data_IF_380203629416
#
_entry.id   IF_380203629416
#
_cell.length_a   1.000
_cell.length_b   1.000
_cell.length_c   1.000
_cell.angle_alpha   90.00
_cell.angle_beta   90.00
_cell.angle_gamma   90.00
#
_symmetry.space_group_name_H-M   'P 1'
#
loop_
_entity.id
_entity.type
_entity.pdbx_description
1 polymer ?
#
# COMPACT_ATOMS: atom_id res chain seq x y z
N UNK A 1 -15.67 -9.48 23.94
CA UNK A 1 -14.14 -8.71 24.57
C UNK A 1 -14.77 -7.42 23.33
N UNK A 2 -13.88 -6.70 23.57
CA UNK A 2 -14.28 -5.53 22.70
C UNK A 2 -13.14 -5.56 21.00
N UNK A 3 -13.08 -5.68 20.02
CA UNK A 3 -12.56 -5.36 18.93
C UNK A 3 -11.21 -4.42 19.01
N UNK A 4 -10.38 -4.46 19.06
CA UNK A 4 -9.40 -3.60 19.06
C UNK A 4 -9.08 -2.39 18.17
N UNK A 5 -10.08 -3.22 16.48
CA UNK A 5 -9.87 -1.96 15.34
C UNK A 5 -11.06 -1.66 15.71
N UNK A 6 -12.03 -1.48 16.50
CA UNK A 6 -13.10 -0.49 16.95
C UNK A 6 -12.98 0.83 18.25
N UNK A 7 -11.59 0.85 18.60
CA UNK A 7 -11.54 0.93 19.67
C UNK A 7 -10.12 2.12 19.65
N UNK A 8 -9.78 3.38 20.46
CA UNK A 8 -9.49 4.46 20.18
C UNK A 8 -9.31 5.03 18.74
N UNK A 9 -8.25 5.30 18.26
CA UNK A 9 -7.94 5.89 17.04
C UNK A 9 -7.91 4.60 15.77
N UNK A 10 -8.40 3.41 15.64
CA UNK A 10 -9.08 2.87 15.14
C UNK A 10 -10.42 2.89 14.33
N UNK A 11 -11.28 3.58 15.52
CA UNK A 11 -12.98 3.50 16.09
C UNK A 11 -13.19 4.65 14.35
N UNK A 12 -14.46 3.87 14.19
CA UNK A 12 -15.04 4.83 13.05
C UNK A 12 -15.56 6.27 13.46
N UNK A 13 -14.83 7.53 12.52
CA UNK A 13 -15.57 8.62 12.13
C UNK A 13 -17.14 8.30 11.76
N UNK A 14 -17.62 9.28 12.07
CA UNK A 14 -19.30 9.32 12.23
C UNK A 14 -19.56 10.47 10.52
N UNK A 15 -18.30 11.29 10.11
CA UNK A 15 -19.13 12.72 9.97
C UNK A 15 -18.05 12.40 8.66
N UNK A 16 -18.40 13.31 7.22
CA UNK A 16 -17.73 13.93 6.43
C UNK A 16 -17.34 15.73 6.71
N UNK A 17 -16.20 15.80 6.69
CA UNK A 17 -16.11 17.45 6.82
C UNK A 17 -15.45 17.78 5.46
N UNK A 18 -14.82 19.23 5.60
CA UNK A 18 -14.56 19.94 5.02
C UNK A 18 -13.86 21.26 5.42
N UNK A 19 -12.50 21.55 6.22
CA UNK A 19 -11.83 22.04 6.25
C UNK A 19 -11.11 22.89 5.60
N UNK A 20 -10.78 24.76 5.53
CA UNK A 20 -10.21 25.04 4.35
C UNK A 20 -9.52 25.90 5.14
N UNK A 21 -9.76 26.27 6.53
CA UNK A 21 -8.75 27.48 7.74
C UNK A 21 -7.79 26.54 8.52
N UNK A 22 -7.06 25.95 7.65
CA UNK A 22 -5.92 25.44 8.48
C UNK A 22 -4.88 25.74 9.26
N UNK A 23 -4.90 25.54 10.48
CA UNK A 23 -3.53 25.80 11.30
C UNK A 23 -2.25 25.28 11.09
N UNK A 24 -1.65 26.36 10.55
CA UNK A 24 -0.18 25.71 10.05
C UNK A 24 1.09 26.20 11.35
N UNK A 25 1.68 25.43 11.96
CA UNK A 25 2.89 25.91 12.34
C UNK A 25 4.48 25.37 11.74
N UNK A 26 4.86 26.19 11.59
CA UNK A 26 6.57 26.26 10.80
C UNK A 26 6.14 26.75 9.10
N UNK A 27 6.83 26.04 8.16
CA UNK A 27 6.71 26.99 6.85
C UNK A 27 6.33 25.89 5.92
N UNK A 28 4.96 25.83 4.85
CA UNK A 28 5.27 24.41 4.15
C UNK A 28 5.74 24.31 3.16
N UNK A 29 7.07 23.97 2.58
CA UNK A 29 7.89 23.90 1.17
C UNK A 29 6.38 24.49 0.17
N UNK A 30 7.50 25.13 -0.25
CA UNK A 30 6.30 25.80 -2.05
C UNK A 30 6.37 25.22 -2.84
N UNK A 31 7.25 23.75 -3.05
CA UNK A 31 7.14 23.08 -4.08
C UNK A 31 6.08 21.86 -3.40
N UNK A 32 6.12 21.74 -2.95
CA UNK A 32 4.75 20.46 -2.20
C UNK A 32 3.61 21.27 -3.13
N UNK A 33 3.18 21.26 -3.65
CA UNK A 33 1.87 21.58 -4.43
C UNK A 33 1.51 20.25 -5.36
N UNK A 34 0.22 19.73 -4.59
CA UNK A 34 -0.38 18.45 -4.73
C UNK A 34 -1.28 18.31 -3.89
N UNK A 35 -1.95 16.88 -3.58
CA UNK A 35 -2.77 16.23 -2.41
C UNK A 35 -2.13 15.16 -1.73
N UNK A 36 -1.79 15.23 -0.47
CA UNK A 36 -1.94 14.04 0.39
C UNK A 36 -3.05 13.46 0.27
N UNK A 37 -2.96 11.75 -0.08
CA UNK A 37 -3.86 11.64 0.33
C UNK A 37 -4.03 9.93 1.23
N UNK A 38 -5.18 9.57 1.62
CA UNK A 38 -4.62 8.53 2.74
C UNK A 38 -6.38 7.73 2.73
N UNK A 39 -6.05 6.23 2.22
CA UNK A 39 -7.16 5.64 2.38
C UNK A 39 -7.16 4.17 3.60
N UNK A 40 -8.56 3.73 3.84
CA UNK A 40 -8.64 3.41 5.27
C UNK A 40 -9.90 2.42 5.92
N UNK A 41 -10.01 1.67 6.24
CA UNK A 41 -11.68 1.08 6.44
C UNK A 41 -11.96 2.06 7.68
N UNK A 42 -13.04 2.41 7.66
CA UNK A 42 -14.13 3.38 8.12
C UNK A 42 -15.59 2.70 8.08
N UNK A 43 -16.03 1.72 8.70
CA UNK A 43 -17.42 1.67 8.09
C UNK A 43 -18.28 2.58 8.81
N UNK A 44 -19.32 2.81 7.74
CA UNK A 44 -20.32 3.79 7.75
C UNK A 44 -21.46 3.21 8.74
N UNK A 45 -21.96 1.68 8.61
CA UNK A 45 -22.03 1.20 9.73
C UNK A 45 -22.10 0.63 10.82
N UNK A 46 -22.27 0.67 12.21
CA UNK A 46 -21.50 -0.13 13.40
C UNK A 46 -21.36 -1.72 12.88
N UNK A 47 -20.11 -2.19 13.06
CA UNK A 47 -19.60 -3.43 12.67
C UNK A 47 -20.46 -4.39 13.82
N UNK A 48 -20.65 -5.84 13.77
CA UNK A 48 -20.63 -6.32 14.78
C UNK A 48 -18.99 -6.88 15.49
N UNK A 49 -19.04 -6.16 16.67
CA UNK A 49 -17.64 -6.50 16.80
C UNK A 49 -16.95 -7.76 17.20
N UNK A 50 -17.68 -9.09 17.67
CA UNK A 50 -17.29 -10.42 17.51
C UNK A 50 -16.92 -10.20 16.01
N UNK A 51 -17.12 -10.62 15.37
CA UNK A 51 -17.39 -10.19 13.53
C UNK A 51 -16.15 -9.86 12.90
N UNK A 52 -16.34 -8.25 13.06
CA UNK A 52 -15.32 -7.07 12.45
C UNK A 52 -13.89 -7.47 12.34
N UNK A 53 -13.46 -7.33 11.07
CA UNK A 53 -12.21 -7.71 10.44
C UNK A 53 -12.04 -6.27 9.74
N UNK A 54 -10.70 -5.79 10.51
CA UNK A 54 -9.76 -4.16 10.20
C UNK A 54 -10.16 -4.57 8.59
N UNK A 55 -9.95 -5.39 7.48
CA UNK A 55 -9.72 -5.20 6.15
C UNK A 55 -11.01 -4.64 5.68
N UNK A 56 -11.98 -5.07 6.61
CA UNK A 56 -13.42 -5.09 5.68
C UNK A 56 -14.20 -3.98 5.88
N UNK A 57 -13.90 -2.76 6.14
CA UNK A 57 -14.41 -1.43 6.73
C UNK A 57 -15.15 -0.49 5.52
N UNK A 58 -15.81 0.26 5.74
CA UNK A 58 -16.03 0.69 3.82
C UNK A 58 -15.19 1.63 3.97
N UNK A 59 -14.62 1.94 2.69
CA UNK A 59 -13.06 2.97 2.28
C UNK A 59 -13.73 4.57 2.53
N UNK A 60 -12.76 5.09 3.37
CA UNK A 60 -12.72 6.46 3.26
C UNK A 60 -11.63 6.94 3.15
N UNK A 61 -11.19 7.91 2.30
CA UNK A 61 -10.74 8.15 1.70
C UNK A 61 -10.30 9.85 2.64
N UNK A 62 -9.28 10.41 3.19
CA UNK A 62 -8.38 11.53 3.68
C UNK A 62 -7.72 12.30 2.96
N UNK A 63 -7.84 12.84 2.76
CA UNK A 63 -6.72 13.84 1.54
C UNK A 63 -6.80 15.63 1.85
N UNK A 64 -5.62 16.39 2.05
CA UNK A 64 -5.09 17.58 2.27
C UNK A 64 -4.04 17.75 1.17
N UNK A 65 -5.24 19.19 0.62
CA UNK A 65 -4.47 19.96 -0.61
C UNK A 65 -3.28 20.95 -0.04
N UNK A 66 -2.59 20.77 -0.62
CA UNK A 66 -0.90 21.76 -0.08
C UNK A 66 -0.62 22.19 -1.82
N UNK A 67 -0.61 24.16 -1.50
CA UNK A 67 -0.44 24.68 -2.70
C UNK A 67 0.20 25.73 -2.18
N UNK A 68 1.54 26.02 -3.23
CA UNK A 68 2.29 28.00 -2.82
C UNK A 68 2.55 27.89 -1.37
N UNK A 69 3.11 26.60 -0.33
CA UNK A 69 3.24 27.04 1.19
C UNK A 69 1.82 26.97 1.47
N UNK A 70 0.90 26.56 1.54
CA UNK A 70 -0.27 27.03 1.60
C UNK A 70 -0.86 25.55 1.98
N UNK A 71 -1.99 25.19 3.04
CA UNK A 71 -2.48 23.67 3.06
C UNK A 71 -4.40 24.97 2.97
N UNK A 72 -4.51 23.97 1.84
CA UNK A 72 -5.89 24.79 0.99
C UNK A 72 -6.82 24.17 1.72
N UNK A 73 -7.26 22.77 2.09
CA UNK A 73 -8.16 22.42 2.62
C UNK A 73 -7.61 20.76 3.20
N UNK A 74 -8.32 20.57 4.10
CA UNK A 74 -8.83 19.09 4.43
C UNK A 74 -10.13 17.99 4.37
N UNK A 75 -10.12 17.20 3.61
CA UNK A 75 -11.72 16.59 3.78
C UNK A 75 -11.48 14.62 3.72
N UNK A 76 -12.55 14.69 4.37
CA UNK A 76 -12.95 13.06 4.45
C UNK A 76 -14.18 12.66 3.57
N UNK A 77 -13.93 11.61 2.74
CA UNK A 77 -15.01 11.06 2.10
C UNK A 77 -15.08 9.63 2.05
N UNK A 78 -16.34 9.04 2.54
CA UNK A 78 -16.57 7.74 2.02
C UNK A 78 -16.56 7.15 0.61
N UNK A 79 -15.88 6.03 -0.20
CA UNK A 79 -16.47 5.57 -0.96
C UNK A 79 -17.46 5.15 -1.42
N UNK A 80 -18.02 5.59 -2.10
CA UNK A 80 -19.81 5.66 -2.66
C UNK A 80 -19.89 4.41 -3.25
N UNK A 81 -20.03 3.06 -2.57
CA UNK A 81 -20.01 2.40 -3.02
C UNK A 81 -21.58 1.73 -2.87
N UNK A 82 -22.27 0.38 -3.55
CA UNK A 82 -23.22 0.16 -3.21
C UNK A 82 -23.62 -0.05 -1.57
N UNK A 83 -22.82 -0.78 -0.72
CA UNK A 83 -23.71 -0.60 0.97
C UNK A 83 -23.25 0.85 1.41
N UNK A 84 -22.39 1.72 0.91
CA UNK A 84 -22.06 2.95 1.68
C UNK A 84 -23.43 4.24 1.13
N UNK A 85 -23.88 3.75 -0.02
CA UNK A 85 -24.84 4.24 -0.67
C UNK A 85 -26.58 4.04 -0.05
N UNK A 86 -26.57 2.36 0.11
CA UNK A 86 -27.86 2.16 0.72
C UNK A 86 -27.55 2.91 2.85
N UNK A 87 -26.50 2.42 3.05
CA UNK A 87 -26.31 3.27 4.68
C UNK A 87 -26.77 4.58 4.32
N UNK A 88 -26.14 5.53 3.68
CA UNK A 88 -26.89 6.99 3.68
C UNK A 88 -27.78 7.65 3.10
N UNK A 89 -28.66 6.55 2.27
CA UNK A 89 -29.72 6.94 1.91
C UNK A 89 -29.91 7.24 0.32
N UNK A 90 -28.76 7.11 -0.06
CA UNK A 90 -28.35 8.37 -1.18
C UNK A 90 -28.33 6.93 -2.46
N UNK A 91 -29.18 7.57 -4.11
CA UNK A 91 -29.66 6.72 -4.57
C UNK A 91 -28.61 5.98 -5.58
N UNK A 92 -29.02 4.66 -5.88
CA UNK A 92 -27.85 4.07 -6.79
C UNK A 92 -27.63 4.34 -8.27
N UNK A 93 -26.72 4.61 -8.75
CA UNK A 93 -26.32 4.54 -10.60
C UNK A 93 -26.84 3.33 -11.02
N UNK A 94 -26.17 2.46 -10.30
CA UNK A 94 -26.92 0.52 -11.20
C UNK A 94 -26.33 0.00 -9.83
N UNK A 95 -26.87 -1.16 -10.04
CA UNK A 95 -26.86 -2.38 -8.87
C UNK A 95 -25.67 -2.92 -9.74
N UNK A 96 -24.74 -3.36 -8.81
CA UNK A 96 -23.23 -4.40 -9.03
C UNK A 96 -23.36 -5.25 -8.35
N UNK A 97 -23.53 -6.38 -8.55
CA UNK A 97 -22.92 -7.91 -7.58
C UNK A 97 -21.09 -7.20 -7.57
N UNK A 98 -20.73 -7.80 -6.48
CA UNK A 98 -19.74 -8.54 -6.09
C UNK A 98 -18.79 -6.73 -5.36
N UNK A 99 -19.69 -5.54 -5.36
CA UNK A 99 -19.32 -4.58 -5.33
C UNK A 99 -19.09 -4.31 -3.55
N UNK A 100 -17.88 -3.57 -3.26
CA UNK A 100 -17.43 -3.11 -1.81
C UNK A 100 -16.92 -2.60 -1.81
N UNK A 101 -17.10 -0.91 -0.89
CA UNK A 101 -16.24 0.23 -0.64
C UNK A 101 -14.26 -0.43 -0.69
N UNK A 102 -13.81 0.32 -2.06
CA UNK A 102 -12.39 0.04 -1.74
C UNK A 102 -11.59 1.02 -0.65
N UNK A 103 -10.71 0.08 0.28
CA UNK A 103 -10.66 0.92 1.60
C UNK A 103 -9.17 0.77 1.91
N UNK A 104 -8.45 0.27 0.83
CA UNK A 104 -6.84 -0.10 1.20
C UNK A 104 -5.61 0.75 0.22
N UNK A 105 -6.17 1.45 -0.42
CA UNK A 105 -4.67 2.51 -1.30
C UNK A 105 -5.70 3.63 -1.97
N UNK A 106 -5.26 4.58 -2.69
CA UNK A 106 -5.19 5.70 -2.90
C UNK A 106 -4.67 6.51 -4.05
N UNK A 107 -4.26 6.33 -4.99
CA UNK A 107 -3.77 7.16 -5.97
C UNK A 107 -4.13 7.54 -6.97
N UNK A 108 -3.00 8.38 -7.56
CA UNK A 108 -2.96 9.35 -9.08
C UNK A 108 -2.55 8.60 -9.94
N UNK A 109 -3.13 8.75 -11.02
CA UNK A 109 -2.49 7.56 -12.48
C UNK A 109 -3.27 8.98 -13.59
N UNK A 110 -2.41 8.76 -14.50
CA UNK A 110 -3.32 9.88 -15.97
C UNK A 110 -4.03 10.92 -15.64
N UNK A 111 -3.49 11.94 -14.41
CA UNK A 111 -4.31 13.15 -14.05
C UNK A 111 -5.87 12.73 -13.12
N UNK A 112 -5.99 11.23 -12.84
CA UNK A 112 -7.18 10.97 -12.03
C UNK A 112 -6.81 10.09 -10.79
N UNK A 113 -7.67 10.47 -10.31
CA UNK A 113 -7.43 9.63 -8.70
C UNK A 113 -8.19 8.42 -8.61
N UNK A 114 -7.74 7.29 -8.22
CA UNK A 114 -8.37 6.03 -7.57
C UNK A 114 -8.10 5.56 -6.44
N UNK A 115 -9.01 4.96 -5.95
CA UNK A 115 -9.31 4.68 -4.95
C UNK A 115 -9.37 2.94 -5.24
N UNK A 116 -8.29 1.54 -4.14
CA UNK A 116 -8.31 0.47 -4.64
C UNK A 116 -8.28 -0.23 -3.38
N UNK A 117 -8.72 -1.76 -3.89
CA UNK A 117 -8.63 -2.57 -2.66
C UNK A 117 -8.03 -3.73 -4.08
N UNK A 118 -8.12 -5.07 -3.18
CA UNK A 118 -7.30 -6.12 -3.72
C UNK A 118 -8.89 -7.05 -3.53
N UNK A 119 -8.58 -8.30 -4.47
CA UNK A 119 -9.71 -9.62 -4.60
C UNK A 119 -10.95 -9.29 -5.20
N UNK A 120 -11.21 -7.80 -5.44
CA UNK A 120 -12.50 -7.52 -5.59
C UNK A 120 -13.22 -6.87 -6.92
N UNK A 121 -13.66 -5.35 -6.28
CA UNK A 121 -14.22 -4.50 -8.03
C UNK A 121 -13.18 -3.43 -8.40
N UNK A 122 -13.47 -3.00 -9.48
CA UNK A 122 -12.39 -2.79 -10.23
C UNK A 122 -12.36 -1.25 -9.12
N UNK A 123 -11.32 -0.34 -9.26
CA UNK A 123 -11.36 0.46 -8.93
C UNK A 123 -12.18 1.53 -8.76
N UNK A 124 -12.04 2.39 -8.00
CA UNK A 124 -13.00 3.64 -7.65
C UNK A 124 -12.53 5.39 -8.18
N UNK A 125 -13.06 5.83 -9.12
CA UNK A 125 -12.32 7.08 -9.46
C UNK A 125 -13.21 8.52 -8.49
N UNK A 126 -11.90 9.32 -7.83
CA UNK A 126 -12.41 10.18 -7.23
C UNK A 126 -12.25 11.53 -7.71
N UNK A 127 -12.54 12.73 -7.59
CA UNK A 127 -12.74 13.87 -8.22
C UNK A 127 -11.29 14.60 -7.30
N UNK A 128 -10.91 15.98 -7.72
CA UNK A 128 -9.78 16.51 -7.34
C UNK A 128 -10.44 16.51 -5.26
N UNK A 129 -11.56 16.96 -5.50
CA UNK A 129 -12.45 17.30 -3.95
C UNK A 129 -12.72 15.90 -3.26
N UNK A 130 -12.29 14.73 -3.59
CA UNK A 130 -12.71 13.51 -3.55
C UNK A 130 -14.17 12.91 -3.25
N UNK A 131 -15.04 13.82 -4.14
CA UNK A 131 -16.83 12.97 -4.23
C UNK A 131 -16.36 12.13 -4.89
N UNK A 132 -16.84 10.85 -5.23
CA UNK A 132 -16.75 9.90 -5.53
C UNK A 132 -17.67 9.91 -7.22
N UNK A 133 -16.71 9.45 -8.54
CA UNK A 133 -17.20 9.85 -9.65
C UNK A 133 -17.81 7.98 -9.49
N UNK A 134 -17.13 6.93 -9.33
CA UNK A 134 -17.93 5.76 -9.35
C UNK A 134 -16.70 4.96 -9.78
N UNK A 135 -17.16 3.82 -9.65
CA UNK A 135 -16.18 2.18 -10.20
C UNK A 135 -15.43 3.13 -11.88
N UNK A 136 -14.37 2.53 -11.74
CA UNK A 136 -13.77 2.87 -13.02
C UNK A 136 -12.80 1.60 -13.74
N UNK A 137 -13.13 1.35 -14.40
CA UNK A 137 -12.46 0.02 -15.17
C UNK A 137 -11.42 0.17 -16.34
N UNK A 138 -10.53 1.76 -16.08
CA UNK A 138 -10.08 2.22 -17.22
C UNK A 138 -10.42 2.31 -18.47
N UNK A 139 -11.70 2.88 -18.45
CA UNK A 139 -12.30 3.27 -19.92
C UNK A 139 -12.55 2.02 -20.82
N UNK A 140 -13.01 0.73 -19.93
CA UNK A 140 -13.92 -0.17 -20.17
C UNK A 140 -12.39 -1.15 -20.95
N UNK A 141 -11.45 -1.09 -20.34
CA UNK A 141 -10.60 -1.88 -20.87
C UNK A 141 -9.76 -2.88 -19.73
N UNK A 142 -10.12 -2.75 -18.80
CA UNK A 142 -9.98 -3.60 -17.58
C UNK A 142 -11.24 -4.94 -17.49
N UNK A 143 -10.94 -6.05 -17.03
CA UNK A 143 -12.26 -6.78 -16.95
C UNK A 143 -12.30 -7.78 -15.30
N UNK A 144 -12.90 -6.84 -14.76
CA UNK A 144 -12.65 -7.58 -13.52
C UNK A 144 -11.61 -7.11 -12.26
N UNK A 145 -11.14 -7.81 -11.40
CA UNK A 145 -10.59 -7.68 -9.92
C UNK A 145 -9.12 -6.41 -10.56
N UNK A 146 -8.72 -5.90 -9.67
CA UNK A 146 -7.73 -4.84 -9.66
C UNK A 146 -6.64 -5.26 -8.23
N UNK A 147 -5.58 -4.77 -8.41
CA UNK A 147 -4.94 -4.86 -7.10
C UNK A 147 -5.00 -3.26 -6.45
N UNK A 148 -4.82 -3.30 -5.13
CA UNK A 148 -4.30 -2.21 -4.46
C UNK A 148 -2.99 -1.79 -4.41
N UNK A 149 -1.84 -2.51 -4.82
CA UNK A 149 -0.78 -1.99 -4.96
C UNK A 149 -0.27 -1.98 -6.32
N UNK A 150 -0.43 -1.34 -7.25
CA UNK A 150 -0.08 -1.24 -8.49
C UNK A 150 1.53 -0.65 -8.69
N UNK A 151 2.38 -0.57 -8.92
CA UNK A 151 3.46 0.01 -8.88
C UNK A 151 3.95 0.82 -10.04
N UNK A 152 3.95 2.02 -10.39
CA UNK A 152 4.78 3.03 -11.51
C UNK A 152 5.90 3.16 -11.73
N UNK A 153 6.15 2.53 -12.54
CA UNK A 153 7.33 2.57 -13.15
C UNK A 153 7.51 4.21 -13.74
N UNK A 154 9.33 4.79 -13.42
CA UNK A 154 9.69 5.54 -13.20
C UNK A 154 10.20 6.43 -14.54
N UNK A 155 10.48 5.51 -15.39
CA UNK A 155 11.11 5.78 -16.41
C UNK A 155 10.13 5.81 -17.31
N UNK A 156 8.87 4.62 -17.84
CA UNK A 156 7.24 4.70 -18.74
C UNK A 156 6.01 5.57 -18.12
N UNK A 157 6.17 5.68 -16.95
CA UNK A 157 5.06 6.34 -16.16
C UNK A 157 3.83 4.68 -15.95
N UNK A 158 3.95 4.15 -16.45
CA UNK A 158 3.01 2.93 -16.44
C UNK A 158 3.22 2.25 -15.35
N UNK A 159 1.59 2.55 -14.66
CA UNK A 159 1.46 1.54 -13.86
C UNK A 159 1.44 -0.42 -14.22
N UNK A 160 2.18 -0.90 -13.44
CA UNK A 160 1.83 -3.12 -13.08
C UNK A 160 1.47 -2.91 -11.97
N UNK A 161 0.78 -3.91 -12.44
CA UNK A 161 0.18 -4.59 -11.05
C UNK A 161 -0.10 -6.12 -11.03
N UNK A 162 -0.50 -6.71 -10.07
CA UNK A 162 -0.61 -8.63 -10.27
C UNK A 162 -2.00 -8.26 -9.26
N UNK A 163 -3.07 -9.16 -9.70
CA UNK A 163 -4.46 -8.96 -9.50
C UNK A 163 -4.45 -10.48 -9.04
N UNK A 164 -5.38 -10.74 -7.84
CA UNK A 164 -5.92 -12.18 -8.01
C UNK A 164 -7.55 -12.15 -7.51
N UNK A 165 -8.34 -13.11 -7.79
CA UNK A 165 -9.31 -12.69 -7.14
C UNK A 165 -10.23 -14.40 -7.30
N UNK A 166 -10.77 -14.44 -6.05
CA UNK A 166 -11.21 -16.09 -5.23
C UNK A 166 -11.88 -16.72 -6.68
N UNK A 167 -12.57 -16.45 -7.83
CA UNK A 167 -13.56 -17.34 -8.31
C UNK A 167 -12.41 -17.18 -9.61
N UNK A 168 -10.83 -16.96 -10.24
CA UNK A 168 -10.51 -17.16 -11.01
C UNK A 168 -9.40 -18.19 -10.81
N UNK A 169 -9.87 -19.13 -9.76
CA UNK A 169 -9.31 -20.76 -9.27
C UNK A 169 -7.48 -20.53 -9.69
N UNK A 170 -6.50 -21.51 -10.01
CA UNK A 170 -5.38 -21.41 -9.61
C UNK A 170 -4.79 -20.18 -10.57
N UNK A 171 -5.33 -18.96 -10.57
CA UNK A 171 -4.65 -17.76 -11.75
C UNK A 171 -4.53 -16.39 -11.10
N UNK A 172 -3.10 -15.52 -11.19
CA UNK A 172 -3.29 -14.45 -11.08
C UNK A 172 -3.02 -13.35 -12.27
N UNK A 173 -3.44 -12.61 -12.18
CA UNK A 173 -3.49 -11.45 -13.52
C UNK A 173 -2.08 -10.57 -13.35
N UNK A 174 -0.98 -10.65 -14.46
CA UNK A 174 -0.36 -8.88 -14.17
C UNK A 174 -0.76 -8.12 -15.34
N UNK A 175 -1.36 -6.69 -14.79
CA UNK A 175 -1.72 -5.89 -15.61
C UNK A 175 -0.85 -5.01 -15.98
N UNK A 176 -0.93 -4.03 -17.16
CA UNK A 176 -0.12 -2.40 -17.55
C UNK A 176 -1.10 -1.46 -17.60
N UNK A 177 -1.28 -0.49 -17.46
CA UNK A 177 -1.74 0.44 -17.38
C UNK A 177 -0.74 1.45 -18.14
N UNK A 178 -1.26 2.05 -19.26
CA UNK A 178 -0.65 3.26 -19.85
C UNK A 178 -0.83 4.60 -19.00
N UNK A 179 -0.20 5.55 -19.49
CA UNK A 179 -0.13 7.09 -19.08
C UNK A 179 -1.26 7.32 -19.48
N UNK A 180 -2.14 6.89 -20.10
CA UNK A 180 -3.24 7.75 -20.34
C UNK A 180 -4.60 6.42 -20.03
N UNK A 181 -4.19 5.96 -18.84
CA UNK A 181 -5.01 5.49 -17.92
C UNK A 181 -6.30 3.95 -18.52
N UNK A 182 -5.63 3.51 -19.84
CA UNK A 182 -5.65 2.14 -20.26
C UNK A 182 -4.64 1.06 -19.95
N UNK A 183 -5.58 -0.13 -20.00
CA UNK A 183 -5.16 -1.22 -20.07
C UNK A 183 -4.85 -1.82 -21.32
N UNK A 184 -3.82 -1.83 -21.32
CA UNK A 184 -2.15 -2.48 -22.74
C UNK A 184 -1.70 -3.78 -22.63
N UNK A 185 -1.99 -4.11 -21.20
CA UNK A 185 -1.20 -5.60 -21.24
C UNK A 185 -2.05 -6.44 -20.21
N UNK A 186 -2.02 -7.49 -20.48
CA UNK A 186 -3.07 -8.50 -19.79
C UNK A 186 -2.15 -9.99 -19.69
N UNK A 187 -1.49 -10.58 -19.00
CA UNK A 187 -1.28 -11.99 -18.77
C UNK A 187 -1.27 -12.66 -17.70
N UNK A 188 -2.41 -13.65 -17.84
CA UNK A 188 -2.46 -14.65 -16.84
C UNK A 188 -1.18 -15.47 -16.35
N UNK A 189 -1.14 -15.57 -15.40
CA UNK A 189 0.35 -16.26 -14.85
C UNK A 189 -0.44 -17.41 -13.68
N UNK A 190 -0.34 -18.62 -14.24
CA UNK A 190 -0.84 -20.02 -13.55
C UNK A 190 0.11 -20.25 -12.17
N UNK A 191 -0.91 -20.27 -10.42
CA UNK A 191 -0.23 -20.80 -9.54
C UNK A 191 -0.78 -21.70 -9.08
N UNK A 192 -0.21 -22.56 -7.99
CA UNK A 192 -0.53 -24.17 -7.24
C UNK A 192 -1.96 -24.30 -7.04
N UNK A 193 -2.68 -22.83 -6.25
CA UNK A 193 -3.77 -22.85 -5.86
C UNK A 193 -3.98 -21.32 -6.29
N UNK A 194 -5.11 -20.79 -5.14
CA UNK A 194 -5.80 -19.51 -5.48
C UNK A 194 -5.28 -18.72 -4.12
N UNK A 195 -3.92 -17.76 -4.47
CA UNK A 195 -2.94 -17.36 -3.15
C UNK A 195 -3.63 -16.29 -3.21
N UNK A 196 -3.57 -15.69 -2.10
CA UNK A 196 -3.57 -14.21 -1.37
C UNK A 196 -2.50 -13.52 -2.33
N UNK A 197 -2.06 -12.40 -3.13
CA UNK A 197 -1.49 -11.70 -3.63
C UNK A 197 -2.00 -9.99 -3.64
N UNK A 198 -0.97 -10.20 -1.92
CA UNK A 198 -1.30 -8.61 -1.29
C UNK A 198 -0.85 -7.35 -2.46
N UNK A 199 0.55 -7.45 -2.76
CA UNK A 199 1.41 -6.98 -3.60
C UNK A 199 2.29 -7.38 -4.37
N UNK A 200 3.28 -6.70 -5.71
CA UNK A 200 4.51 -7.23 -6.11
C UNK A 200 5.17 -6.39 -6.24
N UNK A 201 6.33 -7.00 -6.73
CA UNK A 201 7.54 -6.29 -6.94
C UNK A 201 7.83 -5.91 -8.36
N UNK A 202 8.27 -4.15 -8.61
CA UNK A 202 9.10 -4.48 -10.22
C UNK A 202 10.23 -4.02 -9.97
N UNK A 203 10.91 -5.00 -11.06
CA UNK A 203 12.25 -4.42 -11.28
C UNK A 203 12.17 -3.83 -12.94
N UNK A 204 13.47 -3.70 -13.63
CA UNK A 204 13.64 -3.16 -14.98
C UNK A 204 13.76 -4.10 -16.06
N UNK A 205 13.28 -5.47 -15.70
CA UNK A 205 12.67 -6.47 -16.39
C UNK A 205 11.70 -7.73 -15.97
N UNK A 206 11.52 -7.68 -14.95
CA UNK A 206 10.41 -8.59 -13.82
C UNK A 206 9.61 -7.66 -13.31
N UNK A 207 8.21 -8.10 -13.64
CA UNK A 207 6.99 -8.05 -12.32
C UNK A 207 6.95 -9.10 -11.37
N UNK A 208 6.89 -8.97 -10.35
CA UNK A 208 7.40 -10.20 -9.13
C UNK A 208 6.23 -10.72 -8.51
N UNK A 209 5.94 -11.86 -8.61
CA UNK A 209 4.60 -12.49 -8.00
C UNK A 209 4.39 -13.63 -6.97
N UNK A 210 4.64 -12.95 -5.49
CA UNK A 210 4.26 -13.53 -4.77
C UNK A 210 2.99 -14.77 -4.35
N UNK A 211 3.81 -16.36 -4.68
CA UNK A 211 2.73 -17.36 -4.56
C UNK A 211 2.92 -18.07 -3.12
N UNK A 212 2.19 -17.20 -2.38
CA UNK A 212 2.43 -17.70 -0.91
C UNK A 212 1.54 -18.52 0.17
N UNK A 213 1.72 -18.99 1.14
CA UNK A 213 0.75 -20.01 1.64
C UNK A 213 -0.48 -19.61 2.63
N UNK A 214 -1.01 -18.44 1.88
CA UNK A 214 -2.16 -17.97 2.29
C UNK A 214 -2.98 -17.98 0.90
N UNK A 215 -4.16 -18.63 1.22
CA UNK A 215 -4.82 -19.31 -0.17
C UNK A 215 -6.38 -18.96 0.19
N UNK A 216 -7.44 -18.77 -0.72
CA UNK A 216 -8.81 -19.16 -0.46
C UNK A 216 -9.01 -20.26 0.11
N UNK A 217 -9.82 -20.28 1.13
CA UNK A 217 -10.62 -21.70 1.84
C UNK A 217 -12.22 -21.42 1.87
N UNK A 218 -12.56 -22.66 0.38
CA UNK A 218 -13.82 -22.59 0.53
C UNK A 218 -15.10 -23.00 1.58
N UNK A 219 -14.13 -23.88 2.69
CA UNK A 219 -15.26 -24.32 3.87
C UNK A 219 -15.53 -23.51 4.84
N UNK A 220 -14.47 -22.10 4.94
CA UNK A 220 -14.01 -21.28 5.60
C UNK A 220 -15.65 -19.87 4.83
N UNK A 221 -15.33 -19.83 3.98
CA UNK A 221 -16.65 -19.02 2.93
C UNK A 221 -17.51 -19.63 2.96
N UNK A 222 -18.14 -21.04 2.96
CA UNK A 222 -19.30 -21.46 3.13
C UNK A 222 -19.76 -21.62 4.75
N UNK A 223 -18.87 -21.63 5.37
CA UNK A 223 -18.66 -21.24 7.03
C UNK A 223 -19.09 -20.30 7.20
N UNK A 224 -19.35 -19.00 6.25
CA UNK A 224 -19.72 -17.69 6.38
C UNK A 224 -18.76 -16.72 6.91
N UNK A 225 -17.25 -17.46 6.76
CA UNK A 225 -16.17 -16.25 6.79
C UNK A 225 -15.94 -15.25 6.01
N UNK A 226 -16.30 -13.76 6.31
CA UNK A 226 -15.93 -13.01 5.74
C UNK A 226 -14.82 -12.38 5.12
N UNK A 227 -13.70 -12.86 5.27
CA UNK A 227 -12.06 -13.25 5.23
C UNK A 227 -11.61 -14.28 4.65
N UNK A 228 -11.98 -15.05 4.10
CA UNK A 228 -12.12 -16.66 3.42
C UNK A 228 -10.87 -17.34 3.03
N UNK A 229 -9.41 -16.55 3.69
CA UNK A 229 -8.15 -16.76 3.59
C UNK A 229 -7.64 -17.16 4.58
N UNK A 230 -6.66 -18.43 4.97
CA UNK A 230 -6.43 -18.92 5.45
C UNK A 230 -4.70 -19.54 5.30
N UNK A 231 -4.02 -19.98 6.04
CA UNK A 231 -2.46 -20.35 6.40
C UNK A 231 -2.51 -21.73 5.47
N UNK A 232 -2.36 -22.23 4.63
CA UNK A 232 -1.84 -23.81 4.27
C UNK A 232 -0.55 -24.16 4.34
N UNK A 233 -0.28 -25.17 5.67
CA UNK A 233 1.19 -25.57 5.48
C UNK A 233 1.29 -26.67 4.00
N UNK A 234 0.43 -26.69 3.41
CA UNK A 234 0.26 -27.59 2.12
C UNK A 234 1.11 -27.43 0.88
N UNK A 235 0.78 -25.64 1.69
CA UNK A 235 0.84 -24.95 -0.21
C UNK A 235 2.39 -24.48 -0.13
N UNK A 236 3.20 -24.81 -1.18
CA UNK A 236 4.21 -24.77 -1.62
C UNK A 236 4.33 -23.22 -1.93
N UNK A 237 5.24 -22.47 -1.10
CA UNK A 237 5.25 -21.32 -1.56
C UNK A 237 6.58 -20.97 -2.60
N UNK A 238 6.74 -19.95 -3.08
CA UNK A 238 7.51 -19.60 -4.15
C UNK A 238 7.57 -18.11 -5.31
N UNK A 239 8.25 -17.55 -5.35
CA UNK A 239 8.11 -16.61 -6.14
C UNK A 239 8.56 -16.28 -7.58
N UNK A 240 7.86 -15.75 -8.28
CA UNK A 240 7.73 -15.56 -10.23
C UNK A 240 8.17 -14.92 -10.43
N UNK A 241 9.25 -14.89 -11.34
CA UNK A 241 9.73 -13.69 -11.98
C UNK A 241 9.30 -13.69 -13.68
N UNK A 242 8.15 -12.62 -13.24
CA UNK A 242 7.45 -12.62 -14.91
C UNK A 242 8.23 -11.62 -16.00
N UNK A 243 8.57 -12.26 -17.22
CA UNK A 243 9.28 -11.09 -17.93
C UNK A 243 8.67 -9.63 -18.17
N UNK A 244 8.99 -8.77 -18.32
CA UNK A 244 8.25 -7.66 -19.04
C UNK A 244 8.88 -7.13 -20.08
N UNK A 245 9.38 -8.23 -21.21
CA UNK A 245 9.53 -7.32 -22.58
C UNK A 245 8.42 -7.39 -23.48
N UNK A 246 7.76 -8.54 -23.16
CA UNK A 246 6.65 -8.67 -24.46
C UNK A 246 5.38 -7.49 -23.98
N UNK A 247 5.65 -6.72 -22.65
CA UNK A 247 4.45 -5.80 -21.95
C UNK A 247 4.99 -4.52 -22.09
N UNK A 248 6.43 -4.33 -22.24
CA UNK A 248 6.84 -2.34 -22.21
C UNK A 248 7.83 -2.16 -23.18
N UNK A 249 7.89 -3.24 -24.00
CA UNK A 249 8.62 -3.26 -25.28
C UNK A 249 10.33 -2.61 -25.15
N UNK A 250 10.65 -3.12 -24.29
CA UNK A 250 12.32 -2.98 -23.88
C UNK A 250 12.60 -4.64 -24.23
N UNK A 251 13.28 -4.39 -25.24
CA UNK A 251 14.05 -5.79 -25.54
C UNK A 251 14.94 -6.62 -24.48
N UNK A 252 14.48 -7.57 -24.01
CA UNK A 252 15.49 -8.08 -23.28
C UNK A 252 15.30 -9.32 -22.09
N UNK A 253 13.86 -9.45 -22.70
CA UNK A 253 13.32 -10.79 -21.81
C UNK A 253 12.14 -10.98 -22.11
N UNK A 254 12.15 -12.22 -23.27
CA UNK A 254 10.91 -12.98 -23.96
C UNK A 254 10.94 -14.41 -23.01
N UNK A 255 9.69 -14.73 -22.18
CA UNK A 255 9.76 -15.71 -21.98
C UNK A 255 9.19 -16.47 -20.81
N UNK A 256 8.91 -17.27 -20.32
CA UNK A 256 8.05 -18.36 -19.15
C UNK A 256 8.34 -17.58 -17.99
N UNK A 257 7.66 -17.49 -16.85
CA UNK A 257 7.51 -17.45 -15.61
C UNK A 257 8.61 -18.16 -15.20
N UNK A 258 9.57 -17.75 -14.72
CA UNK A 258 10.54 -18.24 -13.71
C UNK A 258 10.20 -18.39 -12.40
N UNK A 259 9.90 -19.57 -11.79
CA UNK A 259 9.96 -20.07 -10.40
C UNK A 259 10.56 -20.37 -9.43
N UNK A 260 10.70 -19.59 -8.35
CA UNK A 260 12.21 -19.98 -7.53
C UNK A 260 11.09 -20.04 -6.14
N UNK A 261 11.83 -21.63 -5.28
CA UNK A 261 10.84 -21.87 -4.24
C UNK A 261 11.61 -21.34 -3.10
N UNK A 262 10.66 -20.54 -1.90
CA UNK A 262 11.48 -19.74 -0.58
C UNK A 262 11.17 -20.57 0.24
N UNK A 263 11.65 -20.22 1.63
CA UNK A 263 11.24 -20.91 2.97
C UNK A 263 9.75 -20.60 3.31
N UNK A 264 8.71 -21.37 3.93
CA UNK A 264 7.16 -20.74 4.05
C UNK A 264 7.33 -19.00 4.74
N UNK A 265 6.73 -18.19 4.48
CA UNK A 265 6.86 -17.15 4.97
C UNK A 265 5.10 -16.50 4.05
N UNK A 266 4.65 -15.09 4.76
CA UNK A 266 3.94 -14.01 3.75
C UNK A 266 4.66 -12.87 3.77
N UNK A 267 4.46 -12.01 2.93
CA UNK A 267 4.66 -10.83 2.76
C UNK A 267 3.55 -10.07 1.96
N UNK A 268 3.65 -9.16 3.16
CA UNK A 268 2.46 -7.47 2.72
C UNK A 268 3.31 -6.79 2.04
N UNK A 269 4.22 -6.28 2.41
CA UNK A 269 4.44 -5.35 1.27
C UNK A 269 6.36 -5.23 1.49
N UNK A 270 6.53 -5.57 0.26
CA UNK A 270 7.94 -5.59 -0.14
C UNK A 270 7.92 -3.98 -0.41
N UNK A 271 9.37 -3.33 -0.23
CA UNK A 271 10.40 -2.65 -0.15
C UNK A 271 10.23 -1.91 -1.27
N UNK A 272 11.52 -2.70 -2.27
CA UNK A 272 12.19 -2.22 -3.92
C UNK A 272 12.62 -3.52 -4.04
N UNK A 273 12.50 -3.53 -5.51
CA UNK A 273 13.22 -4.91 -5.98
C UNK A 273 14.55 -3.82 -6.89
N UNK A 274 15.21 -5.20 -7.32
CA UNK A 274 16.16 -4.67 -8.75
C UNK A 274 16.91 -5.71 -9.44
N UNK A 275 17.16 -5.12 -10.28
CA UNK A 275 17.88 -6.77 -11.62
C UNK A 275 19.96 -6.06 -11.20
N UNK A 276 20.41 -7.45 -11.19
CA UNK A 276 21.58 -7.16 -11.25
C UNK A 276 22.15 -8.18 -12.49
N UNK A 277 22.73 -7.31 -13.00
CA UNK A 277 23.09 -7.47 -14.76
C UNK A 277 24.53 -7.96 -14.64
N UNK A 278 25.08 -8.79 -15.30
CA UNK A 278 26.14 -9.67 -15.33
C UNK A 278 26.98 -8.77 -16.76
N UNK A 279 28.00 -9.02 -16.76
CA UNK A 279 29.09 -8.70 -17.76
C UNK A 279 28.92 -9.16 -19.15
N UNK A 280 27.66 -9.70 -19.23
CA UNK A 280 27.02 -10.49 -20.43
C UNK A 280 26.03 -9.87 -20.43
N UNK A 281 25.44 -8.70 -20.21
CA UNK A 281 24.36 -7.67 -20.37
C UNK A 281 22.60 -8.45 -19.76
N UNK A 282 22.74 -9.90 -19.45
CA UNK A 282 21.65 -10.70 -18.60
C UNK A 282 21.44 -10.18 -17.17
N UNK A 283 20.41 -10.36 -16.65
CA UNK A 283 20.30 -10.87 -14.88
C UNK A 283 20.87 -12.05 -14.60
N UNK A 284 21.54 -12.06 -13.86
CA UNK A 284 22.29 -13.07 -12.99
C UNK A 284 21.02 -13.34 -11.81
N UNK A 285 20.73 -12.20 -11.50
CA UNK A 285 20.18 -12.18 -9.78
C UNK A 285 19.17 -10.75 -9.87
N UNK A 286 18.24 -11.07 -9.07
CA UNK A 286 17.67 -10.36 -8.09
C UNK A 286 16.83 -10.00 -7.08
N UNK A 287 17.47 -9.19 -6.65
CA UNK A 287 17.46 -8.31 -5.10
C UNK A 287 16.34 -8.11 -4.49
N UNK A 288 15.59 -8.37 -3.98
CA UNK A 288 14.07 -7.95 -2.94
C UNK A 288 14.22 -7.72 -1.75
N UNK A 289 13.69 -6.46 -1.45
CA UNK A 289 13.85 -5.92 -0.15
C UNK A 289 12.39 -6.01 0.37
N UNK A 290 12.11 -6.93 1.36
CA UNK A 290 10.59 -7.35 1.62
C UNK A 290 10.34 -7.09 3.12
N UNK A 291 9.18 -7.06 3.60
CA UNK A 291 8.94 -6.50 4.95
C UNK A 291 7.95 -8.50 5.00
N UNK A 292 8.78 -9.40 5.33
CA UNK A 292 8.49 -10.71 6.06
C UNK A 292 7.75 -10.97 7.10
N UNK A 293 6.65 -12.06 6.68
CA UNK A 293 6.12 -12.29 8.23
C UNK A 293 6.19 -13.94 8.27
N UNK A 294 6.24 -14.48 9.44
CA UNK A 294 6.44 -15.83 9.69
C UNK A 294 5.24 -16.83 9.19
N UNK A 295 4.03 -16.58 9.89
CA UNK A 295 2.83 -16.72 9.68
C UNK A 295 1.77 -15.97 9.34
N UNK A 296 0.71 -16.05 8.71
CA UNK A 296 -0.29 -14.61 8.60
C UNK A 296 -1.63 -15.77 8.46
N UNK A 297 -3.00 -15.09 8.57
CA UNK A 297 -4.20 -15.63 9.10
C UNK A 297 -4.66 -17.45 9.27
N UNK A 298 -3.85 -17.56 9.93
CA UNK A 298 -3.62 -19.23 10.71
C UNK A 298 -4.54 -19.51 12.27
N UNK A 299 -4.60 -18.04 13.13
CA UNK A 299 -5.28 -18.37 14.52
C UNK A 299 -6.59 -17.30 14.74
N UNK A 300 -6.05 -16.25 14.21
CA UNK A 300 -6.99 -14.88 14.40
C UNK A 300 -7.17 -14.38 13.24
N UNK A 301 -8.89 -13.71 12.97
CA UNK A 301 -9.18 -13.43 11.99
C UNK A 301 -9.67 -12.15 11.98
N UNK A 302 -9.42 -11.27 12.55
CA UNK A 302 -9.98 -9.89 13.40
C UNK A 302 -8.49 -8.85 12.57
N UNK A 303 -7.27 -9.50 12.15
CA UNK A 303 -6.21 -8.27 11.11
C UNK A 303 -5.11 -8.92 11.72
N UNK A 304 -4.26 -8.35 10.71
CA UNK A 304 -2.99 -8.90 10.53
C UNK A 304 -1.67 -8.78 11.57
N UNK A 305 -2.02 -8.62 12.86
CA UNK A 305 -1.04 -8.38 13.62
C UNK A 305 -1.62 -9.74 15.08
N UNK A 306 -2.05 -10.78 14.40
CA UNK A 306 -2.00 -12.17 14.92
C UNK A 306 -0.69 -13.47 14.88
N UNK A 307 0.58 -13.11 14.19
CA UNK A 307 1.26 -13.73 14.08
C UNK A 307 2.55 -13.11 13.68
N UNK A 308 2.90 -13.24 15.13
CA UNK A 308 4.77 -13.16 14.94
C UNK A 308 5.07 -11.71 14.75
N UNK A 309 6.47 -11.27 14.20
CA UNK A 309 6.74 -9.90 14.11
C UNK A 309 7.53 -9.79 12.80
N UNK A 310 7.25 -9.02 11.83
CA UNK A 310 7.36 -8.58 10.85
C UNK A 310 8.96 -7.96 10.62
N UNK A 311 9.79 -8.70 9.76
CA UNK A 311 11.15 -8.64 9.60
C UNK A 311 11.55 -7.77 7.97
N UNK A 312 12.47 -6.95 8.19
CA UNK A 312 12.83 -6.07 6.96
C UNK A 312 13.95 -7.24 6.66
N UNK A 313 13.94 -8.36 5.69
CA UNK A 313 15.06 -8.98 5.19
C UNK A 313 14.95 -8.55 3.11
N UNK A 314 16.42 -8.75 3.15
CA UNK A 314 16.68 -9.10 1.80
C UNK A 314 16.79 -9.80 0.98
N UNK A 315 16.32 -10.33 0.17
CA UNK A 315 16.12 -12.11 -0.63
C UNK A 315 17.06 -11.34 -1.86
N UNK A 316 18.48 -12.26 -2.28
CA UNK A 316 19.12 -12.47 -3.10
C UNK A 316 18.83 -13.60 -4.15
N UNK A 317 17.98 -13.32 -5.34
CA UNK A 317 17.57 -14.06 -5.94
C UNK A 317 18.56 -14.58 -7.20
N UNK A 318 18.82 -16.05 -7.04
CA UNK A 318 19.90 -16.88 -8.46
C UNK A 318 18.87 -17.32 -9.64
N UNK A 319 18.39 -16.64 -10.45
CA UNK A 319 17.13 -16.90 -11.38
C UNK A 319 18.03 -18.52 -12.28
N UNK A 320 19.61 -18.41 -12.40
CA UNK A 320 19.76 -19.75 -12.94
C UNK A 320 19.72 -20.85 -11.73
N UNK A 321 20.23 -20.72 -10.87
CA UNK A 321 20.25 -21.70 -9.64
C UNK A 321 19.00 -21.75 -9.31
N UNK A 322 17.96 -20.92 -9.28
CA UNK A 322 16.79 -20.74 -8.65
C UNK A 322 16.77 -21.52 -6.90
N UNK A 323 17.85 -20.20 -6.42
CA UNK A 323 17.94 -20.12 -5.16
C UNK A 323 17.88 -18.86 -4.29
N UNK A 324 17.21 -18.85 -3.74
CA UNK A 324 17.12 -17.61 -2.68
C UNK A 324 18.00 -17.65 -1.28
N UNK A 325 18.47 -16.74 -1.15
CA UNK A 325 19.18 -16.50 0.04
C UNK A 325 18.92 -14.98 0.92
N UNK A 326 18.49 -15.56 1.79
CA UNK A 326 17.88 -13.53 2.89
C UNK A 326 18.64 -13.54 4.09
N UNK A 327 18.63 -12.45 3.84
CA UNK A 327 19.35 -11.36 5.30
C UNK A 327 18.95 -10.43 5.70
N UNK A 328 18.90 -10.54 7.42
CA UNK A 328 18.07 -9.39 7.93
C UNK A 328 18.60 -8.13 7.63
N UNK A 329 18.01 -6.71 7.08
CA UNK A 329 18.41 -5.80 7.39
C UNK A 329 18.09 -4.51 8.69
N UNK A 330 17.16 -4.88 9.41
CA UNK A 330 16.60 -4.20 10.36
C UNK A 330 15.89 -5.21 11.24
N UNK A 331 16.76 -4.68 12.73
CA UNK A 331 16.03 -5.58 14.13
C UNK A 331 14.79 -4.75 14.81
N UNK A 332 14.33 -3.89 13.69
CA UNK A 332 13.04 -3.13 14.27
C UNK A 332 12.30 -3.92 13.81
N UNK A 333 10.87 -3.58 14.85
CA UNK A 333 9.46 -3.91 14.60
C UNK A 333 8.88 -3.17 14.00
N UNK A 334 8.74 -3.82 13.04
CA UNK A 334 8.37 -2.47 11.50
C UNK A 334 7.43 -2.54 10.34
N UNK A 335 6.76 -2.33 9.42
CA UNK A 335 5.57 -2.43 8.11
C UNK A 335 5.72 -0.57 7.34
N UNK A 336 4.76 -1.01 6.35
CA UNK A 336 4.76 0.01 5.82
C UNK A 336 6.08 0.60 4.75
N UNK A 337 6.79 -0.26 4.48
CA UNK A 337 7.80 0.68 4.00
C UNK A 337 7.69 1.28 2.39
N UNK A 338 8.76 1.90 2.70
CA UNK A 338 8.31 3.26 1.28
C UNK A 338 9.61 3.52 0.73
N UNK A 339 10.12 3.89 -0.51
CA UNK A 339 11.17 4.51 -0.98
C UNK A 339 10.87 5.77 -1.53
N UNK A 340 11.84 6.76 -2.07
CA UNK A 340 11.64 7.47 -3.10
C UNK A 340 10.75 6.94 -4.46
N UNK A 341 9.75 6.70 -5.02
CA UNK A 341 9.21 6.30 -6.41
C UNK A 341 9.75 6.04 -6.95
N UNK A 342 10.67 7.14 -7.38
CA UNK A 342 11.50 7.40 -8.97
C UNK A 342 13.00 6.18 -9.03
N UNK A 343 13.37 5.56 -7.74
CA UNK A 343 13.95 4.09 -7.43
C UNK A 343 13.35 2.97 -7.35
N UNK A 344 12.10 3.30 -7.88
CA UNK A 344 10.79 1.87 -8.21
C UNK A 344 12.15 1.10 -8.84
N UNK A 345 11.96 -0.73 -8.71
CA UNK A 345 12.76 -1.23 -9.82
C UNK A 345 14.21 -1.07 -10.25
N UNK A 346 14.82 -0.27 -9.49
CA UNK A 346 16.34 -0.18 -9.18
C UNK A 346 16.98 0.12 -7.69
N UNK A 347 18.20 -0.36 -8.22
CA UNK A 347 18.82 -0.14 -6.68
C UNK A 347 18.43 1.31 -5.97
N UNK A 348 17.94 1.05 -4.82
CA UNK A 348 17.78 2.34 -4.11
C UNK A 348 18.83 2.34 -2.62
N UNK A 349 19.61 3.48 -2.30
CA UNK A 349 19.92 3.72 -0.68
C UNK A 349 18.94 4.08 0.52
N UNK A 350 18.24 4.08 0.22
CA UNK A 350 17.45 4.98 1.29
C UNK A 350 16.04 4.20 1.24
N UNK A 351 15.50 3.71 2.41
CA UNK A 351 13.49 3.40 2.76
C UNK A 351 13.24 3.91 4.22
N UNK A 352 12.24 4.07 4.39
CA UNK A 352 11.44 4.54 5.29
C UNK A 352 10.40 3.39 5.56
N UNK A 353 10.61 3.38 7.07
CA UNK A 353 8.99 2.11 7.63
C UNK A 353 9.02 2.69 8.69
N UNK A 354 7.42 2.80 9.16
CA UNK A 354 6.69 2.63 9.91
C UNK A 354 6.44 1.77 11.48
N UNK A 355 7.39 2.18 12.53
CA UNK A 355 8.03 1.21 13.86
C UNK A 355 6.61 1.50 14.77
N UNK A 356 6.64 0.25 14.99
CA UNK A 356 6.32 -0.42 16.66
C UNK A 356 6.90 -0.23 18.11
N UNK A 357 7.00 1.21 18.06
CA UNK A 357 7.74 1.36 19.71
C UNK A 357 7.17 0.88 20.43
N UNK A 358 7.59 -0.58 21.37
CA UNK A 358 7.19 -0.96 22.50
C UNK A 358 7.09 -0.17 23.06
N UNK A 359 5.49 0.59 24.20
CA UNK A 359 5.31 1.54 24.75
C UNK A 359 4.19 1.97 24.70
N UNK A 360 3.30 2.26 23.25
CA UNK A 360 1.90 2.74 23.14
C UNK A 360 1.37 1.16 22.93
N UNK A 361 0.68 0.73 23.54
CA UNK A 361 -0.04 -0.81 24.40
C UNK A 361 -1.06 -1.04 23.34
N UNK A 362 -0.49 -1.06 22.01
CA UNK A 362 -1.44 -1.32 20.92
C UNK A 362 -0.71 -1.38 19.40
N UNK A 363 -1.64 -1.83 18.14
CA UNK A 363 -1.87 -2.32 16.81
C UNK A 363 -1.30 -0.43 15.82
N UNK A 364 -0.74 0.86 16.90
CA UNK A 364 -0.34 1.98 16.44
C UNK A 364 1.59 2.31 16.37
N UNK A 365 1.97 2.03 15.09
CA UNK A 365 3.40 2.26 15.00
C UNK A 365 3.61 4.14 15.60
N UNK A 366 4.53 4.16 16.68
CA UNK A 366 4.55 4.87 17.35
C UNK A 366 5.78 6.10 16.67
N UNK A 367 6.52 5.50 15.72
CA UNK A 367 7.68 6.28 14.72
C UNK A 367 7.68 5.92 13.43
N UNK A 368 8.88 6.23 13.09
CA UNK A 368 9.17 6.18 12.12
C UNK A 368 10.77 5.82 11.80
N UNK A 369 10.85 5.10 10.92
CA UNK A 369 12.52 4.66 10.35
C UNK A 369 13.37 4.64 8.88
N UNK A 370 14.11 5.47 9.18
CA UNK A 370 14.87 5.42 7.72
C UNK A 370 16.14 4.74 7.68
N UNK A 371 16.42 4.14 6.64
CA UNK A 371 17.18 2.99 6.41
C UNK A 371 18.10 3.38 5.30
N UNK A 372 19.45 3.50 5.68
CA UNK A 372 20.43 3.16 4.96
C UNK A 372 21.17 2.40 4.50
N UNK A 373 20.34 1.47 3.48
CA UNK A 373 20.14 -0.02 3.33
C UNK A 373 21.74 -0.25 2.81
N UNK A 374 22.44 0.93 2.07
CA UNK A 374 24.00 0.72 2.03
C UNK A 374 24.85 0.91 2.82
N UNK A 375 24.66 1.24 3.63
CA UNK A 375 25.77 1.84 4.92
C UNK A 375 25.38 0.34 6.46
N UNK A 376 24.33 0.46 6.20
CA UNK A 376 23.45 -0.51 7.23
C UNK A 376 23.27 0.11 8.48
N UNK A 377 23.12 1.80 8.16
CA UNK A 377 22.19 2.24 9.23
C UNK A 377 21.06 2.60 9.48
N UNK A 378 20.40 3.08 10.72
CA UNK A 378 19.04 3.30 10.96
C UNK A 378 18.41 4.24 11.70
N UNK A 379 18.21 5.86 11.03
CA UNK A 379 17.63 6.78 12.33
C UNK A 379 16.11 6.83 12.20
N UNK A 380 15.62 6.72 13.83
CA UNK A 380 14.24 6.35 14.13
C UNK A 380 13.93 7.83 14.65
N UNK A 381 12.31 8.44 14.37
CA UNK A 381 11.72 8.96 15.25
C UNK A 381 10.58 8.34 15.76
N UNK A 382 11.12 8.56 16.74
CA UNK A 382 10.22 8.35 18.29
C UNK A 382 9.07 9.41 18.02
N UNK A 383 7.56 9.14 18.02
CA UNK A 383 6.40 10.56 18.05
C UNK A 383 6.07 10.69 19.50
N UNK A 384 6.53 10.01 20.51
CA UNK A 384 6.00 10.14 22.16
C UNK A 384 5.01 9.21 22.09
N UNK A 385 4.89 9.14 23.68
CA UNK A 385 3.85 8.71 24.01
C UNK A 385 2.04 8.79 23.73
N UNK A 386 1.33 7.91 23.17
CA UNK A 386 -0.09 8.66 23.11
C UNK A 386 -0.10 9.61 21.14
N UNK A 387 1.18 9.13 20.69
CA UNK A 387 1.07 9.26 19.10
C UNK A 387 1.43 8.11 18.44
N UNK A 388 0.51 8.37 17.46
CA UNK A 388 0.69 6.91 16.48
C UNK A 388 0.44 7.59 15.20
N UNK A 389 1.04 6.68 13.94
CA UNK A 389 0.92 6.94 12.57
C UNK A 389 0.81 5.50 11.86
N UNK A 390 0.41 5.30 10.72
CA UNK A 390 1.04 3.76 10.04
C UNK A 390 1.76 3.63 8.76
N UNK A 391 1.40 4.86 7.48
CA UNK A 391 2.15 5.22 6.53
C UNK A 391 2.85 6.28 6.63
N UNK A 392 4.03 6.77 6.20
CA UNK A 392 4.67 8.25 6.17
C UNK A 392 4.93 7.76 4.02
N UNK A 393 5.08 8.78 3.51
CA UNK A 393 5.15 9.35 2.04
C UNK A 393 6.52 10.33 2.27
N UNK A 394 6.99 9.84 0.83
CA UNK A 394 8.24 10.42 0.82
C UNK A 394 8.05 11.02 -0.92
N UNK A 395 8.62 12.45 -0.58
CA UNK A 395 8.40 13.52 -2.07
C UNK A 395 9.79 13.84 -2.28
N UNK A 396 10.12 13.85 -3.33
CA UNK A 396 11.43 14.22 -3.56
C UNK A 396 11.39 15.76 -3.66
N UNK A 397 12.22 16.77 -3.14
CA UNK A 397 12.37 18.28 -3.21
C UNK A 397 12.45 18.47 -4.76
N UNK A 398 12.82 18.21 -5.81
CA UNK A 398 12.78 18.42 -6.97
C UNK A 398 12.83 17.24 -7.32
N UNK A 399 12.96 16.90 -9.04
CA UNK A 399 12.62 15.87 -10.30
C UNK A 399 13.89 15.26 -9.82
N UNK A 400 15.03 16.33 -9.93
CA UNK A 400 17.02 16.07 -10.17
C UNK A 400 17.60 16.22 -8.89
N UNK A 401 16.01 15.93 -7.45
CA UNK A 401 17.02 16.27 -6.26
C UNK A 401 17.94 14.64 -6.08
N UNK A 402 18.82 14.43 -4.82
CA UNK A 402 19.19 13.59 -4.66
C UNK A 402 18.11 12.27 -3.82
N UNK A 403 18.29 11.00 -3.80
CA UNK A 403 17.17 10.08 -3.43
C UNK A 403 16.96 10.32 -2.53
N UNK A 404 17.26 11.28 -1.13
CA UNK A 404 16.80 11.49 0.13
C UNK A 404 16.64 13.01 0.26
N UNK A 405 16.95 13.71 -0.31
CA UNK A 405 16.61 15.14 -0.30
C UNK A 405 15.21 15.38 -1.01
N UNK A 406 14.43 15.95 -0.17
CA UNK A 406 12.78 16.33 -0.21
C UNK A 406 12.20 15.54 1.20
N UNK A 407 10.92 15.21 1.18
CA UNK A 407 10.52 15.36 2.55
C UNK A 407 9.93 13.74 2.84
N UNK A 408 9.55 13.74 4.62
CA UNK A 408 8.64 12.76 5.02
C UNK A 408 7.28 13.63 5.20
N UNK A 409 6.39 12.96 4.35
CA UNK A 409 5.17 13.25 5.07
C UNK A 409 4.13 12.26 5.93
N UNK A 410 4.04 12.34 6.85
CA UNK A 410 3.45 11.81 7.75
C UNK A 410 2.19 12.14 8.05
N UNK A 411 0.82 11.44 8.36
CA UNK A 411 -0.65 11.46 9.39
C UNK A 411 -0.25 11.23 10.71
N UNK A 412 0.16 12.22 11.32
CA UNK A 412 0.01 11.47 13.02
C UNK A 412 -1.29 11.88 13.73
N UNK A 413 -2.01 10.84 14.28
CA UNK A 413 -2.98 11.08 15.54
C UNK A 413 -2.44 11.54 16.86
N UNK A 414 -2.87 12.07 17.91
CA UNK A 414 -2.50 12.51 18.97
C UNK A 414 -4.00 11.81 20.24
N UNK A 415 -3.15 10.96 21.01
CA UNK A 415 -3.82 10.64 21.56
C UNK A 415 -4.78 11.66 22.96
N UNK A 416 -4.01 12.86 23.19
CA UNK A 416 -4.08 13.67 24.28
C UNK A 416 -4.95 14.87 23.66
N UNK A 417 -5.09 15.26 22.61
CA UNK A 417 -6.29 16.01 22.04
C UNK A 417 -7.32 15.13 20.77
N UNK A 418 -7.03 14.00 20.54
CA UNK A 418 -8.45 13.05 19.97
C UNK A 418 -7.94 14.09 18.69
N UNK A 419 -6.81 14.55 17.82
CA UNK A 419 -6.81 15.32 16.82
C UNK A 419 -5.95 14.46 16.30
N UNK A 420 -5.60 14.60 14.55
CA UNK A 420 -4.37 14.44 13.69
C UNK A 420 -4.08 15.29 13.03
N UNK A 421 -2.70 15.32 12.80
CA UNK A 421 -1.70 16.24 12.18
C UNK A 421 -0.95 15.63 11.16
N UNK A 422 -0.76 16.35 9.89
CA UNK A 422 0.34 16.44 8.81
C UNK A 422 1.13 16.84 9.17
N UNK A 423 2.36 15.91 9.56
CA UNK A 423 3.65 16.56 9.83
C UNK A 423 4.63 16.45 8.58
N UNK A 424 5.75 17.76 8.55
CA UNK A 424 5.94 17.68 6.76
C UNK A 424 7.42 17.61 7.83
N UNK A 425 8.34 16.74 7.33
CA UNK A 425 9.66 16.68 7.53
C UNK A 425 11.00 16.59 6.69
N UNK A 426 12.11 16.90 6.88
CA UNK A 426 12.82 16.78 5.94
C UNK A 426 13.73 15.51 5.49
N UNK A 427 13.97 14.82 5.08
CA UNK A 427 14.23 13.66 4.86
C UNK A 427 15.77 13.29 5.27
N UNK A 428 16.30 14.10 4.98
CA UNK A 428 17.73 13.97 5.53
C UNK A 428 17.82 14.43 7.33
N UNK A 429 16.77 14.88 7.39
CA UNK A 429 16.96 15.44 9.17
C UNK A 429 15.44 14.85 10.05
N UNK A 430 15.37 13.65 9.66
CA UNK A 430 14.06 13.14 9.94
C UNK A 430 13.53 13.42 11.38
N UNK A 431 14.68 13.21 12.53
CA UNK A 431 14.48 13.31 14.00
C UNK A 431 14.64 15.31 14.29
N UNK A 432 14.95 16.09 13.66
CA UNK A 432 14.92 17.25 13.87
C UNK A 432 13.73 18.17 13.98
N UNK A 433 12.63 17.78 14.01
CA UNK A 433 11.49 18.27 14.11
C UNK A 433 11.08 18.57 12.58
N UNK A 434 9.32 18.54 12.26
CA UNK A 434 9.16 18.99 11.13
C UNK A 434 9.16 20.52 10.99
N UNK A 435 8.94 20.77 9.47
CA UNK A 435 9.41 22.27 8.88
C UNK A 435 8.23 22.40 9.14
N UNK A 436 6.74 21.76 8.85
CA UNK A 436 6.16 22.42 8.93
C UNK A 436 4.97 21.25 9.56
N UNK A 437 3.87 21.92 10.29
CA UNK A 437 2.76 21.05 10.65
C UNK A 437 1.75 21.44 10.58
N UNK A 438 0.81 21.12 10.59
CA UNK A 438 -0.67 21.24 9.62
C UNK A 438 -1.53 20.75 10.57
N UNK A 439 -2.06 21.49 11.31
CA UNK A 439 -3.41 21.06 12.36
C UNK A 439 -4.79 20.54 12.03
N UNK A 440 -5.35 19.28 12.45
CA UNK A 440 -6.48 18.69 11.99
C UNK A 440 -7.57 18.80 12.97
N UNK A 441 -8.38 19.86 13.54
CA UNK A 441 -9.08 19.50 14.69
C UNK A 441 -10.28 18.46 14.52
N UNK A 442 -9.45 17.46 13.51
CA UNK A 442 -10.63 16.16 13.87
C UNK A 442 -9.76 15.01 14.40
N UNK A 443 -9.88 13.80 14.59
CA UNK A 443 -9.43 12.83 14.11
C UNK A 443 -9.32 12.25 12.92
N UNK A 444 -8.39 11.65 12.63
CA UNK A 444 -8.24 10.81 10.81
C UNK A 444 -7.86 9.16 11.79
N UNK A 445 -8.89 8.27 11.87
CA UNK A 445 -8.33 7.00 12.36
C UNK A 445 -7.42 6.46 11.81
N UNK A 446 -6.34 5.22 12.16
CA UNK A 446 -5.80 4.42 11.46
C UNK A 446 -6.33 3.82 10.14
N UNK A 447 -5.34 4.34 9.45
CA UNK A 447 -5.69 3.44 7.89
C UNK A 447 -4.65 2.83 6.72
N UNK A 448 -4.92 2.34 5.59
CA UNK A 448 -3.44 1.75 5.08
C UNK A 448 -2.74 2.66 4.17
N UNK A 449 -3.08 2.68 2.78
CA UNK A 449 -2.10 2.92 1.92
C UNK A 449 -2.10 4.32 1.73
N UNK A 450 -1.37 5.18 1.36
CA UNK A 450 -1.47 6.51 1.27
C UNK A 450 -0.46 7.13 0.37
N UNK A 451 -0.70 8.40 -0.46
CA UNK A 451 0.72 8.49 -1.70
C UNK A 451 0.43 10.14 -1.61
N UNK A 452 1.50 10.54 -2.19
CA UNK A 452 1.36 12.09 -3.05
C UNK A 452 0.93 12.23 -4.07
N UNK A 453 -0.28 13.06 -4.61
CA UNK A 453 -0.76 12.89 -5.90
C UNK A 453 -0.41 14.44 -6.37
N UNK A 454 0.90 15.45 -7.05
CA UNK A 454 1.10 15.89 -7.45
C UNK A 454 0.15 16.89 -8.41
N UNK A 455 -0.07 18.01 -8.67
CA UNK A 455 -0.78 18.55 -9.57
C UNK A 455 -0.20 18.36 -11.06
N UNK A 456 1.37 17.83 -11.31
CA UNK A 456 1.90 17.83 -12.45
C UNK A 456 3.13 17.24 -12.61
#
# INVERSE_FOLDING_TARGET
MSNPYLAGNFAPVTEEVTIADLEVTGSIPEELTGRYLRNGPNPVVAPDPATYHWFLGDGMVHGLRLDGGRARWYRNRWIRSTGVLDALGEPRAADRPDDFGPNTNVIGHAGRTFALVESGPVPYELTDELDTVGPADFDGTLDGAYTAHPKRDPLTGELHAVAYHWAWGNRVEVTVVDGSGRVTHRRPVETTGSPMVHDMSLTERFAVVYDLPVVFDLDAAMAGSTLPYNWSDDYPPRIGFVPRADMTGVADAAGDVVWVDVDPCFVFHPMNAHDVVGADGRVESVVLDVVRWGRMFDRGHQGPFESGRPELVRWTVDLVRRTVSAAPLSDLDLEFPRVDERRIGRPCRFGYTAVNLAGSGGVAHGGIARHDLRDGTVEVLDLGAGAGQNEAVFVAASPDADEDDGWVLCLTYGADTDTSRLEIRHAQALTDGPVATVHLPVRVPFGFHGNWVPDS
#
